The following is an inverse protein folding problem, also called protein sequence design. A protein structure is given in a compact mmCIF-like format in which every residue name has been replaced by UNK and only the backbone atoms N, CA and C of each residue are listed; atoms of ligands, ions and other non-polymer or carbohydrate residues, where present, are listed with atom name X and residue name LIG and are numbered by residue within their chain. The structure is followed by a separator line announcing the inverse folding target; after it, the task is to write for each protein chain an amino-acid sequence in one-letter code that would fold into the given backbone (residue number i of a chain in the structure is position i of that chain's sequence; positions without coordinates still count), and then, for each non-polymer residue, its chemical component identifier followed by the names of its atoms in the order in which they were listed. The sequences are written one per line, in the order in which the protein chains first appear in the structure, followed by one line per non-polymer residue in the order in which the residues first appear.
data_IF_752827431702
#
_entry.id   IF_752827431702
#
_cell.length_a   1.000
_cell.length_b   1.000
_cell.length_c   1.000
_cell.angle_alpha   90.00
_cell.angle_beta   90.00
_cell.angle_gamma   90.00
#
_symmetry.space_group_name_H-M   'P 1'
#
loop_
_entity.id
_entity.type
_entity.pdbx_description
1 polymer ?
#
# COMPACT_ATOMS: atom_id res chain seq x y z
N UNK A 1 5.51 37.86 -12.89
CA UNK A 1 5.03 36.60 -12.10
C UNK A 1 5.67 35.59 -12.66
N UNK A 2 6.70 35.22 -12.03
CA UNK A 2 7.52 34.35 -12.34
C UNK A 2 6.93 33.12 -11.21
N UNK A 3 6.00 32.13 -12.19
CA UNK A 3 5.88 30.72 -12.23
C UNK A 3 7.21 29.78 -11.86
N UNK A 4 7.78 29.84 -10.56
CA UNK A 4 9.00 28.80 -10.30
C UNK A 4 7.53 27.68 -9.95
N UNK A 5 7.85 26.85 -11.14
CA UNK A 5 7.79 25.60 -11.13
C UNK A 5 8.61 25.38 -10.30
N UNK A 6 8.69 24.92 -8.90
CA UNK A 6 9.52 24.19 -8.31
C UNK A 6 9.22 22.45 -8.39
N UNK A 7 10.53 22.31 -9.13
CA UNK A 7 10.71 20.55 -9.86
C UNK A 7 10.95 20.22 -8.24
N UNK A 8 10.87 18.94 -8.17
CA UNK A 8 10.88 18.08 -6.89
C UNK A 8 12.68 17.98 -6.53
N UNK A 9 12.78 18.96 -5.34
CA UNK A 9 14.34 19.42 -4.42
C UNK A 9 15.04 17.72 -4.65
N UNK A 10 16.35 17.50 -5.10
CA UNK A 10 17.10 16.62 -4.84
C UNK A 10 17.46 16.25 -3.40
N UNK A 11 17.10 16.64 -2.58
CA UNK A 11 16.61 16.14 -1.58
C UNK A 11 15.67 15.23 -1.19
N UNK A 12 14.71 15.34 -1.45
CA UNK A 12 13.16 14.87 -1.31
C UNK A 12 13.47 13.63 -2.43
N UNK A 13 13.86 13.43 -3.54
CA UNK A 13 14.11 12.72 -4.72
C UNK A 13 14.87 11.38 -3.74
N UNK A 14 16.34 11.98 -2.75
CA UNK A 14 16.95 11.13 -2.80
C UNK A 14 16.24 9.80 -1.65
N UNK A 15 15.48 10.90 -0.66
CA UNK A 15 15.19 10.78 0.85
C UNK A 15 13.39 9.71 0.32
N UNK A 16 12.61 10.30 -0.87
CA UNK A 16 12.09 8.94 -1.57
C UNK A 16 12.55 7.80 -2.13
N UNK A 17 13.71 7.71 -2.52
CA UNK A 17 14.34 6.89 -3.28
C UNK A 17 14.93 5.77 -2.02
N UNK A 18 15.62 6.26 -0.73
CA UNK A 18 15.74 5.79 0.14
C UNK A 18 14.60 4.69 0.74
N UNK A 19 13.29 5.57 0.98
CA UNK A 19 11.89 5.08 1.50
C UNK A 19 11.57 3.75 0.35
N UNK A 20 11.70 3.58 -0.75
CA UNK A 20 11.24 3.29 -1.95
C UNK A 20 12.80 1.63 -1.38
N UNK A 21 13.82 1.71 -1.15
CA UNK A 21 15.09 0.95 -0.72
C UNK A 21 14.24 -0.19 0.30
N UNK A 22 14.05 0.69 1.14
CA UNK A 22 13.64 -0.08 2.34
C UNK A 22 12.24 -0.76 2.56
N UNK A 23 11.52 -0.25 1.88
CA UNK A 23 10.42 -1.00 1.50
C UNK A 23 10.56 -1.99 0.77
N UNK A 24 10.83 -1.97 -0.25
CA UNK A 24 11.59 -3.05 -1.26
C UNK A 24 11.51 -4.28 -0.28
N UNK A 25 13.17 -4.23 0.54
CA UNK A 25 13.49 -5.07 1.44
C UNK A 25 12.89 -5.66 2.26
N UNK A 26 11.87 -4.76 2.81
CA UNK A 26 10.31 -5.72 3.75
C UNK A 26 9.80 -5.98 3.03
N UNK A 27 9.42 -6.31 1.61
CA UNK A 27 8.53 -6.93 0.87
C UNK A 27 9.22 -8.75 1.04
N UNK A 28 10.49 -8.49 0.99
CA UNK A 28 10.77 -10.09 1.28
C UNK A 28 10.99 -10.74 2.70
N UNK A 29 10.06 -9.87 3.85
CA UNK A 29 9.93 -10.08 4.84
C UNK A 29 8.30 -10.21 5.18
N UNK A 30 7.79 -11.27 4.14
CA UNK A 30 6.29 -11.01 4.03
C UNK A 30 5.70 -12.83 4.88
N UNK A 31 4.78 -12.87 5.39
CA UNK A 31 3.71 -13.53 5.94
C UNK A 31 2.66 -13.66 5.33
N UNK A 32 2.25 -15.37 4.59
CA UNK A 32 0.77 -15.51 4.30
C UNK A 32 0.20 -15.45 5.81
N UNK A 33 -1.07 -15.03 5.76
CA UNK A 33 -2.12 -14.74 7.08
C UNK A 33 -3.17 -15.15 6.83
N UNK A 34 -3.61 -16.16 5.66
CA UNK A 34 -5.48 -16.11 5.56
C UNK A 34 -4.44 -17.78 4.64
N UNK A 35 -4.95 -19.13 5.13
CA UNK A 35 -4.64 -20.09 4.47
C UNK A 35 -4.65 -20.44 2.80
N UNK A 36 -6.16 -20.42 2.81
CA UNK A 36 -7.06 -20.24 1.67
C UNK A 36 -6.61 -19.33 0.69
N UNK A 37 -5.63 -18.37 0.99
CA UNK A 37 -5.39 -17.44 0.24
C UNK A 37 -3.75 -16.90 0.43
N UNK A 38 -2.82 -18.40 0.19
CA UNK A 38 -1.47 -18.08 0.54
C UNK A 38 -0.55 -17.39 -0.40
N UNK A 39 -1.18 -16.67 -1.37
CA UNK A 39 -0.64 -16.01 -2.47
C UNK A 39 -0.68 -14.30 -1.60
N UNK A 40 -1.79 -14.07 -0.94
CA UNK A 40 -2.02 -12.98 -0.10
C UNK A 40 -1.14 -12.56 1.05
N UNK A 41 0.20 -12.08 1.10
CA UNK A 41 0.88 -11.81 2.22
C UNK A 41 1.04 -10.55 2.98
N UNK A 42 0.87 -10.16 4.12
CA UNK A 42 1.07 -8.71 4.95
C UNK A 42 3.08 -9.19 4.70
N UNK A 43 2.63 -7.93 5.08
CA UNK A 43 4.72 -7.14 5.22
C UNK A 43 4.88 -5.58 5.45
N UNK A 44 5.79 -5.33 6.09
CA UNK A 44 5.65 -4.17 6.22
C UNK A 44 6.25 -3.16 5.60
N UNK A 45 6.32 -3.24 4.41
CA UNK A 45 6.47 -2.27 2.88
C UNK A 45 5.67 -0.98 2.72
N UNK A 46 4.35 -1.55 2.72
CA UNK A 46 3.30 -0.75 2.51
C UNK A 46 3.15 0.82 4.28
N UNK A 47 3.61 0.29 5.08
CA UNK A 47 3.88 0.88 6.18
C UNK A 47 4.85 1.82 5.97
N UNK A 48 6.08 1.54 5.57
CA UNK A 48 7.01 2.62 4.98
C UNK A 48 6.50 3.17 3.81
N UNK A 49 5.30 3.30 3.00
CA UNK A 49 4.80 4.08 1.80
C UNK A 49 3.79 5.06 2.79
N UNK A 50 3.18 4.32 3.65
CA UNK A 50 2.38 5.61 4.60
C UNK A 50 3.10 6.56 5.42
N UNK A 51 4.39 6.03 5.48
CA UNK A 51 5.23 7.11 5.94
C UNK A 51 6.04 8.07 5.72
N UNK A 52 5.86 7.64 4.24
CA UNK A 52 6.10 8.43 3.28
C UNK A 52 5.20 9.63 2.83
N UNK A 53 4.04 8.55 2.71
CA UNK A 53 2.50 10.09 2.45
C UNK A 53 2.51 11.21 3.57
N UNK A 54 3.22 10.56 4.58
CA UNK A 54 2.95 11.71 5.64
C UNK A 54 4.35 12.72 5.35
N UNK A 55 5.41 12.42 4.82
CA UNK A 55 6.33 13.44 4.82
C UNK A 55 6.57 14.33 3.24
N UNK A 56 5.81 13.45 2.48
CA UNK A 56 6.09 14.03 0.49
C UNK A 56 4.86 13.84 0.02
N UNK A 57 3.53 13.95 1.00
CA UNK A 57 2.11 13.78 0.38
C UNK A 57 2.01 12.65 -0.36
N UNK A 58 0.70 12.55 -1.16
CA UNK A 58 -0.11 11.73 -1.52
C UNK A 58 0.96 11.20 -3.22
N UNK A 59 1.68 12.49 -4.08
CA UNK A 59 2.16 11.77 -5.38
C UNK A 59 3.55 11.49 -4.56
N UNK A 60 4.43 11.55 -3.84
CA UNK A 60 5.38 11.20 -3.17
C UNK A 60 5.38 9.71 -2.80
N UNK A 61 4.52 9.21 -1.88
CA UNK A 61 4.01 8.35 -1.97
C UNK A 61 3.68 7.26 -2.84
N UNK A 62 2.72 7.65 -3.82
CA UNK A 62 2.62 6.63 -5.17
C UNK A 62 3.64 6.62 -5.75
N UNK A 63 5.17 7.53 -5.78
CA UNK A 63 6.43 7.41 -6.66
C UNK A 63 7.36 6.32 -5.53
N UNK A 64 7.18 6.35 -4.44
CA UNK A 64 7.64 5.14 -3.54
C UNK A 64 6.93 3.69 -3.91
N UNK A 65 5.95 3.67 -3.36
CA UNK A 65 4.97 2.29 -4.02
C UNK A 65 5.93 1.85 -5.44
N UNK A 66 5.46 2.73 -6.38
CA UNK A 66 5.98 2.43 -7.93
C UNK A 66 7.15 2.02 -8.02
N UNK A 67 8.08 2.52 -7.45
CA UNK A 67 9.73 2.33 -7.71
C UNK A 67 9.71 0.68 -6.21
N UNK A 68 9.16 1.04 -5.25
CA UNK A 68 9.28 -0.56 -4.34
C UNK A 68 8.76 -1.40 -5.20
N UNK A 69 7.85 -1.75 -5.97
CA UNK A 69 7.11 -2.66 -6.54
C UNK A 69 8.02 -3.09 -8.07
N UNK A 70 8.40 -1.99 -8.29
CA UNK A 70 9.07 -1.95 -10.00
C UNK A 70 10.62 -2.85 -9.23
N UNK A 71 11.21 -2.66 -8.60
CA UNK A 71 12.25 -2.93 -7.66
C UNK A 71 12.06 -4.81 -7.25
N UNK A 72 10.69 -4.96 -6.84
CA UNK A 72 10.21 -6.48 -6.80
C UNK A 72 10.11 -7.06 -7.76
N UNK A 73 9.45 -6.42 -8.46
CA UNK A 73 9.22 -7.31 -10.13
C UNK A 73 10.33 -7.23 -10.55
N UNK A 74 11.81 -6.90 -10.91
CA UNK A 74 12.74 -7.01 -11.71
C UNK A 74 13.84 -7.92 -10.88
N UNK A 75 13.86 -8.04 -9.60
CA UNK A 75 14.20 -8.84 -9.12
C UNK A 75 13.90 -10.20 -8.37
N UNK A 76 12.46 -10.31 -8.66
CA UNK A 76 12.25 -11.52 -8.67
C UNK A 76 11.60 -12.51 -9.58
N UNK A 77 11.77 -11.98 -10.77
CA UNK A 77 11.21 -12.89 -11.91
C UNK A 77 10.08 -11.86 -12.77
N UNK A 78 10.44 -11.50 -14.25
CA UNK A 78 10.16 -10.67 -14.77
C UNK A 78 8.44 -11.82 -15.82
N UNK A 79 8.53 -12.34 -15.40
CA UNK A 79 6.96 -13.12 -15.41
C UNK A 79 5.28 -12.79 -14.90
N UNK A 80 4.34 -13.25 -15.83
CA UNK A 80 3.23 -13.01 -15.78
C UNK A 80 2.83 -12.53 -14.69
N UNK A 81 2.96 -14.13 -13.99
CA UNK A 81 2.58 -14.72 -12.47
C UNK A 81 2.67 -13.09 -11.23
N UNK A 82 3.83 -12.77 -11.60
CA UNK A 82 4.69 -12.41 -10.71
C UNK A 82 4.62 -10.41 -11.37
N UNK A 83 4.10 -9.89 -12.01
CA UNK A 83 3.38 -9.00 -12.53
C UNK A 83 2.28 -8.74 -12.30
N UNK A 84 1.15 -10.17 -12.38
CA UNK A 84 -0.34 -9.65 -11.22
C UNK A 84 0.03 -9.39 -10.36
N UNK A 85 0.92 -10.25 -9.23
CA UNK A 85 1.41 -9.68 -7.65
C UNK A 85 1.24 -8.23 -7.47
N UNK A 86 3.05 -8.05 -8.67
CA UNK A 86 2.97 -6.42 -7.95
C UNK A 86 1.87 -5.66 -8.34
N UNK A 87 1.71 -5.68 -9.35
CA UNK A 87 0.39 -4.71 -9.91
C UNK A 87 -0.74 -4.61 -8.99
N UNK A 88 -0.99 -5.69 -8.35
CA UNK A 88 -2.03 -5.92 -7.57
C UNK A 88 -1.76 -4.98 -6.05
N UNK A 89 -0.35 -5.47 -5.66
CA UNK A 89 0.36 -4.66 -4.48
C UNK A 89 0.51 -3.75 -4.68
N UNK A 90 1.26 -2.57 -5.76
CA UNK A 90 0.68 -1.65 -6.19
C UNK A 90 -0.83 -0.61 -5.81
N UNK A 91 -1.56 -1.50 -6.62
CA UNK A 91 -3.08 -0.54 -6.85
C UNK A 91 -3.46 -0.76 -5.29
N UNK A 92 -3.32 -2.18 -4.30
CA UNK A 92 -3.47 -1.84 -2.79
C UNK A 92 -2.72 -1.00 -2.51
N UNK A 93 -1.42 -0.59 -2.70
CA UNK A 93 -1.20 0.85 -2.00
C UNK A 93 -2.18 1.74 -1.97
N UNK A 94 -2.28 2.04 -3.56
CA UNK A 94 -3.36 3.33 -3.93
C UNK A 94 -4.69 3.51 -3.48
N UNK A 95 -5.24 2.57 -3.20
CA UNK A 95 -6.61 2.04 -2.54
C UNK A 95 -6.46 2.18 -1.09
N UNK A 96 -5.59 1.87 -0.46
CA UNK A 96 -5.35 2.07 0.91
C UNK A 96 -4.49 3.92 0.88
N UNK A 97 -3.69 4.57 0.79
CA UNK A 97 -2.56 5.68 0.69
C UNK A 97 -4.14 6.59 0.37
N UNK A 98 -4.59 6.69 -0.79
CA UNK A 98 -5.12 8.17 -1.25
C UNK A 98 -6.31 7.72 -0.47
N UNK A 99 -7.77 7.48 0.28
CA UNK A 99 -8.16 7.80 1.08
C UNK A 99 -7.87 8.53 2.47
N UNK A 100 -6.98 7.73 2.77
CA UNK A 100 -5.86 7.68 4.09
C UNK A 100 -5.63 9.53 3.90
N UNK A 101 -4.81 9.77 2.66
CA UNK A 101 -4.11 11.39 2.28
C UNK A 101 -5.28 12.48 1.99
N UNK A 102 -6.27 12.12 1.72
CA UNK A 102 -7.05 12.73 1.70
C UNK A 102 -8.26 13.06 2.59
N UNK A 103 -8.11 12.40 3.42
CA UNK A 103 -9.29 13.17 4.74
C UNK A 103 -8.38 13.51 5.42
N UNK A 104 -6.59 13.07 5.96
CA UNK A 104 -5.77 14.21 6.33
C UNK A 104 -4.73 15.03 6.22
N UNK A 105 -5.77 15.46 4.67
CA UNK A 105 -5.61 16.53 3.78
C UNK A 105 -6.15 17.94 4.44
N UNK A 106 -5.10 18.78 4.72
CA UNK A 106 -4.94 20.23 5.05
C UNK A 106 -5.67 20.31 6.47
N UNK A 107 -5.66 20.05 7.51
CA UNK A 107 -6.11 19.93 8.83
C UNK A 107 -5.74 19.14 9.59
N UNK A 108 -5.60 19.43 10.91
CA UNK A 108 -4.76 18.77 11.85
C UNK A 108 -4.39 17.40 12.21
N UNK A 109 -4.01 16.76 12.03
CA UNK A 109 -3.76 15.52 12.62
C UNK A 109 -3.76 14.74 14.02
N UNK A 110 -5.29 15.06 14.72
CA UNK A 110 -5.58 14.60 15.50
C UNK A 110 -5.29 13.30 15.72
N UNK A 111 -5.91 12.45 16.65
CA UNK A 111 -6.02 11.11 16.86
C UNK A 111 -6.90 10.52 16.27
N UNK A 112 -8.21 11.05 16.67
CA UNK A 112 -9.76 10.79 15.99
C UNK A 112 -9.62 10.60 14.85
N UNK A 113 -8.65 12.18 14.03
CA UNK A 113 -8.89 12.06 12.95
C UNK A 113 -7.93 11.16 11.79
N UNK A 114 -6.94 10.62 12.91
CA UNK A 114 -5.96 9.43 12.31
C UNK A 114 -6.75 8.29 12.02
N UNK A 115 -7.86 7.79 13.25
CA UNK A 115 -8.15 6.73 13.52
C UNK A 115 -9.50 6.49 12.19
N UNK A 116 -10.11 7.70 11.70
CA UNK A 116 -10.81 7.78 10.68
C UNK A 116 -10.33 7.65 9.13
N UNK A 117 -9.03 8.19 9.22
CA UNK A 117 -8.37 8.33 8.01
C UNK A 117 -8.11 7.07 7.82
N UNK A 118 -7.59 6.34 8.66
CA UNK A 118 -7.14 4.62 8.82
C UNK A 118 -8.77 3.82 8.27
N UNK A 119 -9.58 3.91 8.69
CA UNK A 119 -11.18 3.25 8.62
C UNK A 119 -11.25 3.61 7.77
N UNK A 120 -11.56 4.48 6.52
CA UNK A 120 -11.80 4.75 5.30
C UNK A 120 -10.95 4.62 4.96
N UNK A 121 -9.70 4.48 4.72
CA UNK A 121 -8.61 3.45 3.91
C UNK A 121 -8.73 2.24 3.97
N UNK A 122 -9.65 1.31 5.38
CA UNK A 122 -8.97 0.10 4.97
C UNK A 122 -9.87 -0.57 4.20
N UNK A 123 -11.65 0.49 4.73
CA UNK A 123 -12.96 0.29 3.67
C UNK A 123 -12.39 0.18 2.36
N UNK A 124 -11.86 1.16 1.77
CA UNK A 124 -11.11 1.46 0.23
C UNK A 124 -10.55 0.53 -0.12
N UNK A 125 -9.16 -0.12 0.68
CA UNK A 125 -8.59 -0.85 0.43
C UNK A 125 -9.63 -2.22 0.43
N UNK A 126 -10.46 -2.19 1.04
CA UNK A 126 -10.79 -4.05 0.86
C UNK A 126 -12.06 -3.77 -0.17
N UNK A 127 -12.58 -3.04 -0.70
CA UNK A 127 -13.92 -2.63 -1.74
C UNK A 127 -12.59 -2.74 -2.72
N UNK A 128 -12.14 -2.33 -3.00
CA UNK A 128 -11.31 -1.87 -4.48
C UNK A 128 -10.34 -3.41 -4.58
N UNK A 129 -9.75 -4.10 -4.11
CA UNK A 129 -9.05 -5.21 -3.64
C UNK A 129 -10.15 -6.57 -3.81
N UNK A 130 -11.38 -6.33 -3.18
CA UNK A 130 -12.22 -7.62 -3.56
C UNK A 130 -13.24 -7.33 -5.24
N UNK A 131 -13.82 -6.32 -5.67
CA UNK A 131 -13.83 -5.66 -6.65
C UNK A 131 -12.87 -6.23 -7.87
N UNK A 132 -11.57 -5.92 -7.54
CA UNK A 132 -10.46 -6.44 -9.08
C UNK A 132 -10.06 -7.42 -8.63
N UNK A 133 -10.21 -8.31 -7.33
CA UNK A 133 -10.01 -9.79 -7.65
C UNK A 133 -11.48 -10.52 -7.88
N UNK A 134 -12.71 -10.33 -8.01
CA UNK A 134 -13.99 -10.93 -8.61
C UNK A 134 -13.92 -10.55 -10.15
N UNK A 135 -13.40 -9.51 -10.80
CA UNK A 135 -13.85 -9.27 -12.06
C UNK A 135 -12.30 -9.69 -12.70
N UNK A 136 -10.75 -9.43 -12.00
CA UNK A 136 -9.80 -9.47 -13.10
C UNK A 136 -8.85 -10.33 -12.55
N UNK A 137 -8.59 -9.96 -11.01
CA UNK A 137 -6.99 -10.61 -10.39
C UNK A 137 -7.50 -12.00 -10.49
N UNK A 138 -8.25 -12.74 -9.58
CA UNK A 138 -8.32 -14.29 -9.24
C UNK A 138 -8.86 -14.55 -10.60
N UNK A 139 -9.35 -13.91 -11.51
CA UNK A 139 -10.21 -14.89 -12.97
C UNK A 139 -8.50 -14.89 -13.89
N UNK A 140 -8.24 -14.37 -13.76
CA UNK A 140 -6.41 -14.17 -14.26
C UNK A 140 -5.50 -14.99 -13.50
N UNK A 141 -5.47 -14.77 -12.41
CA UNK A 141 -4.23 -15.70 -12.07
C UNK A 141 -4.82 -17.11 -11.97
N UNK A 142 -5.99 -17.76 -11.53
CA UNK A 142 -5.80 -19.18 -12.18
C UNK A 142 -6.23 -19.27 -13.47
N UNK A 143 -6.27 -18.64 -14.34
CA UNK A 143 -5.59 -18.78 -15.85
C UNK A 143 -4.32 -19.32 -16.25
N UNK A 144 -3.52 -18.13 -15.98
CA UNK A 144 -2.39 -18.32 -16.06
C UNK A 144 -1.61 -19.16 -15.14
N UNK A 145 -1.83 -19.22 -13.79
CA UNK A 145 -1.78 -20.26 -13.10
C UNK A 145 -1.47 -21.83 -13.02
N UNK A 146 -2.40 -22.05 -13.87
CA UNK A 146 -3.04 -23.48 -14.20
C UNK A 146 -3.70 -24.10 -12.54
N UNK A 147 -3.83 -23.27 -11.90
CA UNK A 147 -4.06 -23.91 -10.74
C UNK A 147 -5.72 -23.24 -10.21
N UNK A 148 -6.49 -24.39 -10.01
CA UNK A 148 -7.45 -24.94 -9.28
C UNK A 148 -7.96 -24.68 -8.23
N UNK A 149 -8.51 -23.25 -7.38
CA UNK A 149 -8.50 -23.46 -5.98
C UNK A 149 -9.40 -24.21 -5.44
N UNK A 150 -10.02 -25.18 -6.09
CA UNK A 150 -11.39 -26.05 -5.65
C UNK A 150 -12.02 -25.11 -5.01
N UNK A 151 -12.14 -23.83 -5.07
CA UNK A 151 -13.25 -23.30 -4.53
C UNK A 151 -13.86 -21.96 -5.82
N UNK A 152 -15.31 -21.70 -6.08
CA UNK A 152 -15.13 -20.83 -6.70
C UNK A 152 -15.20 -19.51 -6.12
N UNK A 153 -14.97 -18.66 -6.81
CA UNK A 153 -14.30 -17.21 -7.04
C UNK A 153 -15.01 -16.24 -5.55
N UNK A 154 -16.24 -16.47 -5.70
CA UNK A 154 -16.79 -15.84 -4.79
C UNK A 154 -16.35 -15.99 -3.33
N UNK A 155 -16.56 -17.44 -3.30
CA UNK A 155 -16.32 -17.91 -1.95
C UNK A 155 -14.37 -17.52 -1.75
N UNK A 156 -13.90 -17.64 -2.72
CA UNK A 156 -12.36 -17.17 -2.22
C UNK A 156 -12.22 -15.60 -1.99
N UNK A 157 -13.40 -14.87 -2.29
CA UNK A 157 -13.65 -13.59 -2.38
C UNK A 157 -13.77 -13.18 -0.93
N UNK A 158 -14.91 -13.99 -0.62
CA UNK A 158 -15.69 -14.10 0.88
C UNK A 158 -14.83 -14.02 1.95
N UNK A 159 -14.10 -15.07 1.75
CA UNK A 159 -13.29 -16.03 2.82
C UNK A 159 -11.76 -15.88 2.69
N UNK A 160 -11.42 -15.29 1.98
CA UNK A 160 -9.66 -15.10 1.78
C UNK A 160 -9.77 -13.61 1.38
N UNK A 161 -10.38 -12.81 0.23
CA UNK A 161 -9.77 -11.78 -0.06
C UNK A 161 -10.24 -10.74 1.14
N UNK A 162 -10.96 -10.58 1.55
CA UNK A 162 -12.14 -9.45 2.37
C UNK A 162 -11.43 -9.87 3.63
N UNK A 163 -11.25 -10.55 4.39
CA UNK A 163 -10.34 -11.02 5.72
C UNK A 163 -9.69 -10.36 5.89
N UNK A 164 -8.74 -11.04 4.60
CA UNK A 164 -7.28 -10.78 4.37
C UNK A 164 -6.92 -9.11 4.50
N UNK A 165 -7.53 -8.43 3.88
CA UNK A 165 -7.52 -6.81 3.32
C UNK A 165 -8.07 -5.89 4.54
N UNK A 166 -8.83 -6.60 5.03
CA UNK A 166 -9.38 -6.32 6.73
C UNK A 166 -8.29 -6.12 7.97
N UNK A 167 -7.35 -7.71 7.60
CA UNK A 167 -6.55 -7.65 8.61
C UNK A 167 -5.62 -6.41 8.26
N UNK A 168 -4.75 -6.36 7.27
CA UNK A 168 -3.75 -5.79 6.89
C UNK A 168 -3.89 -3.93 6.61
N UNK A 169 -5.16 -3.81 6.20
CA UNK A 169 -5.85 -2.34 6.82
C UNK A 169 -5.71 -1.81 8.28
N UNK A 170 -6.28 -2.64 9.21
CA UNK A 170 -5.99 -2.18 10.76
C UNK A 170 -4.80 -2.78 10.90
N UNK A 171 -4.02 -3.76 10.84
CA UNK A 171 -2.59 -3.68 11.69
C UNK A 171 -1.71 -2.70 10.90
N UNK A 172 -1.76 -2.37 9.17
CA UNK A 172 -0.62 -1.03 8.85
C UNK A 172 -1.06 0.10 9.54
N UNK A 173 -2.56 0.29 9.46
CA UNK A 173 -3.03 1.22 10.23
C UNK A 173 -2.94 1.96 11.90
N UNK A 174 -3.03 0.72 12.30
CA UNK A 174 -2.10 1.10 13.77
C UNK A 174 -0.91 1.36 14.23
N UNK A 175 -0.08 0.49 12.86
CA UNK A 175 1.07 1.00 13.29
C UNK A 175 1.21 2.18 12.70
N UNK A 176 0.76 2.43 11.87
CA UNK A 176 1.17 4.08 10.97
C UNK A 176 0.74 5.30 12.02
N UNK A 177 -0.35 5.02 12.94
CA UNK A 177 -0.87 6.22 13.67
C UNK A 177 0.08 5.98 14.87
N UNK A 178 0.79 4.48 15.56
CA UNK A 178 1.55 4.69 16.20
C UNK A 178 2.95 5.53 15.96
N UNK A 179 3.15 5.23 15.39
CA UNK A 179 4.85 6.02 14.20
C UNK A 179 4.59 7.27 14.06
N UNK A 180 3.23 8.02 13.50
CA UNK A 180 2.90 9.54 13.61
C UNK A 180 2.69 10.04 14.61
N UNK A 181 2.30 9.63 15.61
CA UNK A 181 2.58 10.47 17.11
C UNK A 181 3.63 10.28 17.48
N UNK A 182 4.81 9.24 17.59
CA UNK A 182 5.69 9.66 18.05
C UNK A 182 6.96 10.47 17.27
N UNK A 183 6.57 10.44 15.92
CA UNK A 183 7.33 11.21 14.17
C UNK A 183 6.47 12.76 14.84
N UNK A 184 5.65 13.00 15.06
CA UNK A 184 4.57 14.15 15.23
C UNK A 184 5.67 15.36 15.12
N UNK A 185 6.59 15.45 16.66
CA UNK A 185 7.51 16.59 16.94
C UNK A 185 8.43 16.78 15.77
N UNK A 186 8.76 15.34 14.98
CA UNK A 186 10.15 15.81 13.92
C UNK A 186 9.44 16.21 12.82
N UNK A 187 8.18 15.78 12.33
CA UNK A 187 7.09 15.95 11.19
C UNK A 187 7.11 17.23 11.28
N UNK A 188 6.24 18.05 12.03
CA UNK A 188 6.16 19.55 12.10
C UNK A 188 7.23 20.46 11.82
N UNK A 189 8.60 19.87 12.02
CA UNK A 189 9.70 21.20 11.73
C UNK A 189 10.05 20.87 10.01
N UNK A 190 9.69 19.85 9.54
CA UNK A 190 9.73 19.14 7.83
C UNK A 190 8.80 19.82 6.80
N UNK A 191 7.63 20.45 7.67
CA UNK A 191 6.45 20.44 6.86
C UNK A 191 6.68 22.19 6.03
N UNK A 192 7.59 23.02 6.53
CA UNK A 192 7.43 24.19 5.94
C UNK A 192 8.97 24.39 4.39
#
# INVERSE_FOLDING_TARGET
MENRQQGLGVRAMVEMALFAGVAYVLMFISIPIIPIVPYMKLDLSDLVVLLGMSIFGAGGAILIAAVKELLYFVSTGLDIVNFIGVLTAFVADLAFILPISAVLKDRPRTLSRQVVAVIVGTISLTLVLSLANWWVITPLYLKVWGMSLGLPVNKLILLGVIPFNLIKGIVLGILFILLNRRLGGWLARHQN
#
